data_IF_670455025043
#
_entry.id   IF_670455025043
#
_cell.length_a   1.000
_cell.length_b   1.000
_cell.length_c   1.000
_cell.angle_alpha   90.00
_cell.angle_beta   90.00
_cell.angle_gamma   90.00
#
_symmetry.space_group_name_H-M   'P 1'
#
loop_
_entity.id
_entity.type
_entity.pdbx_description
1 polymer ?
#
# COMPACT_ATOMS: atom_id res chain seq x y z
N UNK A 1 -39.87 16.88 -8.47
CA UNK A 1 -38.98 17.28 -7.04
C UNK A 1 -37.80 17.67 -7.90
N UNK A 2 -37.47 17.73 -8.93
CA UNK A 2 -36.15 18.22 -9.08
C UNK A 2 -36.65 20.11 -9.63
N UNK A 3 -37.58 20.51 -9.54
CA UNK A 3 -37.95 21.96 -10.03
C UNK A 3 -37.86 22.90 -9.37
N UNK A 4 -37.75 22.86 -7.96
CA UNK A 4 -37.73 23.36 -6.79
C UNK A 4 -35.97 24.12 -6.56
N UNK A 5 -35.20 23.18 -7.12
CA UNK A 5 -33.79 23.43 -7.01
C UNK A 5 -32.94 25.01 -7.74
N UNK A 6 -33.38 24.54 -9.16
CA UNK A 6 -33.30 25.94 -9.70
C UNK A 6 -33.79 26.93 -9.41
N UNK A 7 -35.05 27.08 -9.09
CA UNK A 7 -35.91 28.52 -8.65
C UNK A 7 -34.84 28.92 -7.73
N UNK A 8 -34.33 28.37 -6.41
CA UNK A 8 -33.36 29.25 -5.50
C UNK A 8 -32.06 29.36 -6.22
N UNK A 9 -31.78 28.51 -7.02
CA UNK A 9 -30.38 29.08 -8.43
C UNK A 9 -30.33 30.20 -8.65
N UNK A 10 -31.45 30.66 -9.65
CA UNK A 10 -31.56 31.85 -10.25
C UNK A 10 -32.02 32.95 -8.97
N UNK A 11 -32.46 32.76 -8.24
CA UNK A 11 -32.77 34.24 -6.96
C UNK A 11 -31.14 34.40 -7.22
N UNK A 12 -30.35 33.23 -6.18
CA UNK A 12 -29.26 33.55 -6.12
C UNK A 12 -28.49 33.71 -7.28
N UNK A 13 -28.34 33.64 -8.29
CA UNK A 13 -27.60 34.20 -9.77
C UNK A 13 -28.11 35.90 -9.43
N UNK A 14 -29.63 36.29 -9.39
CA UNK A 14 -30.30 37.83 -9.95
C UNK A 14 -29.58 38.40 -8.37
N UNK A 15 -29.31 37.78 -7.05
CA UNK A 15 -28.90 38.96 -6.05
C UNK A 15 -27.51 39.17 -6.45
N UNK A 16 -26.37 37.90 -7.08
CA UNK A 16 -25.30 38.10 -7.30
C UNK A 16 -25.11 39.42 -8.23
N UNK A 17 -26.22 39.32 -9.62
CA UNK A 17 -25.83 39.83 -10.50
C UNK A 17 -26.16 41.60 -10.16
N UNK A 18 -27.52 41.78 -9.33
CA UNK A 18 -27.74 42.88 -8.48
C UNK A 18 -26.30 43.16 -7.52
N UNK A 19 -26.17 42.66 -6.98
CA UNK A 19 -24.63 43.24 -6.23
C UNK A 19 -23.67 43.45 -7.15
N UNK A 20 -23.36 42.96 -7.95
CA UNK A 20 -22.20 43.06 -9.10
C UNK A 20 -22.35 44.29 -10.09
N UNK A 21 -23.60 44.75 -10.23
CA UNK A 21 -24.13 45.96 -11.32
C UNK A 21 -23.69 47.19 -10.52
N UNK A 22 -23.66 47.40 -8.82
CA UNK A 22 -23.48 48.47 -8.34
C UNK A 22 -21.93 48.65 -8.35
N UNK A 23 -21.34 47.89 -7.89
CA UNK A 23 -19.74 48.06 -8.17
C UNK A 23 -18.81 48.16 -9.40
N UNK A 24 -17.87 49.23 -9.22
CA UNK A 24 -16.93 49.99 -10.52
C UNK A 24 -16.83 48.88 -11.19
N UNK A 25 -16.32 49.26 -12.65
CA UNK A 25 -16.08 47.96 -13.42
C UNK A 25 -14.50 47.80 -12.96
N UNK A 26 -14.05 48.07 -12.44
CA UNK A 26 -12.22 47.34 -12.36
C UNK A 26 -12.72 46.37 -11.27
N UNK A 27 -13.40 46.51 -10.24
CA UNK A 27 -13.96 45.48 -9.26
C UNK A 27 -14.92 44.12 -9.84
N UNK A 28 -15.63 44.32 -10.66
CA UNK A 28 -16.42 43.17 -11.49
C UNK A 28 -14.94 42.63 -12.47
N UNK A 29 -13.89 43.04 -12.68
CA UNK A 29 -12.78 42.37 -13.63
C UNK A 29 -12.06 41.72 -12.72
N UNK A 30 -11.99 42.39 -11.62
CA UNK A 30 -11.02 41.51 -10.79
C UNK A 30 -11.83 39.87 -10.01
N UNK A 31 -13.37 40.66 -10.00
CA UNK A 31 -13.59 38.80 -9.25
C UNK A 31 -13.89 38.00 -10.28
N UNK A 32 -14.15 38.13 -12.06
CA UNK A 32 -14.38 37.26 -12.92
C UNK A 32 -13.00 36.95 -13.19
N UNK A 33 -11.80 37.11 -12.81
CA UNK A 33 -10.11 37.10 -12.91
C UNK A 33 -10.36 35.78 -11.62
N UNK A 34 -10.69 36.29 -10.62
CA UNK A 34 -10.73 35.39 -9.48
C UNK A 34 -11.42 34.03 -9.66
N UNK A 35 -12.62 34.06 -10.44
CA UNK A 35 -13.89 33.02 -10.39
C UNK A 35 -12.77 31.95 -11.61
N UNK A 36 -12.19 33.32 -12.32
CA UNK A 36 -11.79 32.23 -13.83
C UNK A 36 -10.21 31.36 -12.61
N UNK A 37 -9.66 31.73 -12.19
CA UNK A 37 -8.16 31.40 -11.75
C UNK A 37 -8.52 30.34 -10.26
N UNK A 38 -9.60 30.38 -9.78
CA UNK A 38 -10.72 29.38 -8.93
C UNK A 38 -11.16 28.22 -9.83
N UNK A 39 -11.32 28.55 -11.15
CA UNK A 39 -12.37 27.74 -11.75
C UNK A 39 -11.05 26.50 -12.52
N UNK A 40 -9.59 27.15 -12.78
CA UNK A 40 -9.03 26.30 -13.61
C UNK A 40 -8.07 25.77 -12.33
N UNK A 41 -7.68 26.28 -11.34
CA UNK A 41 -7.57 25.20 -10.29
C UNK A 41 -7.99 24.46 -9.70
N UNK A 42 -9.16 24.57 -9.57
CA UNK A 42 -10.23 23.21 -9.43
C UNK A 42 -10.10 22.11 -10.21
N UNK A 43 -10.36 22.50 -11.99
CA UNK A 43 -9.86 21.78 -13.09
C UNK A 43 -8.59 20.97 -13.08
N UNK A 44 -7.78 21.93 -13.18
CA UNK A 44 -6.23 20.81 -12.67
C UNK A 44 -6.11 20.13 -11.74
N UNK A 45 -6.83 20.31 -10.87
CA UNK A 45 -6.35 19.86 -9.60
C UNK A 45 -7.31 18.27 -9.85
N UNK A 46 -8.70 17.91 -10.28
CA UNK A 46 -9.31 17.25 -10.69
C UNK A 46 -9.06 16.30 -11.82
N UNK A 47 -8.10 16.37 -12.68
CA UNK A 47 -7.63 15.82 -13.83
C UNK A 47 -6.50 15.24 -13.33
N UNK A 48 -5.63 15.80 -12.01
CA UNK A 48 -4.24 15.37 -11.68
C UNK A 48 -4.83 14.09 -10.38
N UNK A 49 -5.89 14.25 -9.77
CA UNK A 49 -6.64 12.96 -9.02
C UNK A 49 -7.08 11.92 -9.86
N UNK A 50 -7.73 12.29 -10.68
CA UNK A 50 -8.03 11.43 -11.44
C UNK A 50 -6.95 10.54 -12.43
N UNK A 51 -5.97 11.21 -13.17
CA UNK A 51 -4.72 10.42 -13.50
C UNK A 51 -4.35 9.63 -12.56
N UNK A 52 -4.57 10.11 -11.19
CA UNK A 52 -3.35 9.27 -9.86
C UNK A 52 -4.35 8.07 -9.82
N UNK A 53 -5.05 8.26 -9.84
CA UNK A 53 -6.51 7.18 -9.02
C UNK A 53 -6.49 6.42 -10.34
N UNK A 54 -6.25 6.39 -11.25
CA UNK A 54 -6.75 5.49 -12.92
C UNK A 54 -4.79 4.70 -12.62
N UNK A 55 -4.13 5.69 -12.24
CA UNK A 55 -2.71 4.55 -12.36
C UNK A 55 -2.04 3.88 -10.91
N UNK A 56 -2.94 3.83 -9.97
CA UNK A 56 -2.87 3.65 -8.71
C UNK A 56 -3.97 2.50 -9.13
N UNK A 57 -5.18 2.47 -9.22
CA UNK A 57 -5.88 1.09 -9.93
C UNK A 57 -5.45 0.23 -10.90
N UNK A 58 -5.03 0.75 -11.84
CA UNK A 58 -3.76 -0.14 -13.19
C UNK A 58 -3.08 -1.20 -11.98
N UNK A 59 -1.92 -0.31 -11.50
CA UNK A 59 -1.38 -1.33 -10.63
C UNK A 59 -1.73 -2.34 -9.61
N UNK A 60 -2.91 -2.05 -8.72
CA UNK A 60 -4.06 -2.78 -8.17
C UNK A 60 -4.54 -4.36 -8.73
N UNK A 61 -4.71 -3.67 -10.26
CA UNK A 61 -4.95 -5.04 -10.87
C UNK A 61 -4.25 -6.19 -11.07
N UNK A 62 -2.66 -5.44 -11.60
CA UNK A 62 -1.95 -5.96 -12.15
C UNK A 62 -1.46 -7.14 -11.31
N UNK A 63 -1.29 -6.64 -9.73
CA UNK A 63 -1.00 -7.54 -8.60
C UNK A 63 -1.94 -8.42 -8.54
N UNK A 64 -3.29 -8.26 -8.50
CA UNK A 64 -4.58 -9.31 -8.16
C UNK A 64 -4.29 -10.56 -9.61
N UNK A 65 -4.06 -10.05 -11.12
CA UNK A 65 -3.65 -10.85 -11.84
C UNK A 65 -2.52 -11.85 -11.69
N UNK A 66 -1.65 -11.73 -11.00
CA UNK A 66 -0.50 -12.35 -10.78
C UNK A 66 -0.86 -12.94 -9.30
N UNK A 67 -1.58 -13.12 -8.72
CA UNK A 67 -2.02 -14.03 -7.75
C UNK A 67 -3.30 -14.91 -8.37
N UNK A 68 -3.85 -14.99 -9.86
CA UNK A 68 -4.97 -15.23 -9.63
C UNK A 68 -5.02 -17.15 -9.98
N UNK A 69 -3.65 -17.08 -10.15
CA UNK A 69 -3.05 -18.85 -10.44
C UNK A 69 -2.69 -19.31 -9.69
N UNK A 70 -2.50 -18.78 -8.69
CA UNK A 70 -1.54 -19.81 -7.40
C UNK A 70 -2.64 -20.63 -7.08
N UNK A 71 -2.09 -21.71 -7.32
CA UNK A 71 -2.51 -23.09 -6.54
C UNK A 71 -2.39 -23.22 -5.05
N UNK A 72 -3.05 -23.20 -4.00
CA UNK A 72 -2.81 -23.09 -2.77
C UNK A 72 -2.41 -24.36 -2.29
N UNK A 73 -0.94 -24.80 -1.82
CA UNK A 73 -1.00 -26.02 -0.99
C UNK A 73 -1.91 -25.92 0.22
N UNK A 74 -2.78 -26.39 0.03
CA UNK A 74 -3.56 -26.71 1.53
C UNK A 74 -2.53 -27.28 2.43
N UNK A 75 -2.51 -26.33 3.66
CA UNK A 75 -1.63 -26.41 4.40
C UNK A 75 -2.31 -26.38 5.87
N UNK A 76 -2.38 -27.53 6.71
CA UNK A 76 -3.41 -27.54 7.94
C UNK A 76 -2.82 -26.23 8.92
N UNK A 77 -2.47 -25.47 8.57
CA UNK A 77 -2.22 -24.11 9.67
C UNK A 77 -3.74 -23.81 9.88
N UNK A 78 -4.21 -24.15 10.96
CA UNK A 78 -5.79 -24.05 11.75
C UNK A 78 -6.42 -22.81 11.45
N UNK A 79 -5.37 -21.83 11.71
CA UNK A 79 -5.72 -19.90 11.80
C UNK A 79 -6.25 -19.37 10.40
N UNK A 80 -5.83 -20.24 9.47
CA UNK A 80 -6.01 -19.62 7.94
C UNK A 80 -5.92 -20.24 6.92
N UNK A 81 -7.92 -20.51 7.13
CA UNK A 81 -8.40 -20.83 6.29
C UNK A 81 -8.36 -20.28 4.93
N UNK A 82 -8.68 -20.94 3.74
CA UNK A 82 -8.52 -20.46 2.44
C UNK A 82 -8.60 -19.21 1.92
N UNK A 83 -6.91 -18.48 1.87
CA UNK A 83 -6.96 -17.45 1.27
C UNK A 83 -7.76 -17.32 0.21
N UNK A 84 -8.86 -15.84 0.57
CA UNK A 84 -9.80 -15.21 -0.81
C UNK A 84 -8.82 -15.18 -1.89
N UNK A 85 -8.79 -15.59 -3.08
CA UNK A 85 -8.04 -15.00 -4.00
C UNK A 85 -7.89 -13.33 -4.27
N UNK A 86 -8.79 -12.65 -3.97
CA UNK A 86 -8.72 -11.22 -3.76
C UNK A 86 -7.67 -10.62 -2.89
N UNK A 87 -6.63 -10.00 -3.34
CA UNK A 87 -6.30 -9.31 -2.56
C UNK A 87 -6.27 -7.79 -1.98
N UNK A 88 -7.17 -7.95 -0.53
CA UNK A 88 -8.07 -6.99 -0.45
C UNK A 88 -6.99 -5.88 0.41
N UNK A 89 -6.21 -5.95 1.19
CA UNK A 89 -5.34 -5.14 2.20
C UNK A 89 -4.72 -4.81 1.60
N UNK A 90 -2.96 -5.61 0.82
CA UNK A 90 -2.05 -5.09 0.50
C UNK A 90 -2.35 -3.71 -0.55
N UNK A 91 -3.15 -3.98 -1.28
CA UNK A 91 -3.10 -2.86 -2.47
C UNK A 91 -3.40 -1.64 -1.83
N UNK A 92 -3.82 -1.23 -0.58
CA UNK A 92 -4.02 -0.49 0.26
C UNK A 92 -2.94 0.28 0.98
N UNK A 93 -1.65 -0.59 0.35
CA UNK A 93 -0.73 0.12 1.00
C UNK A 93 0.53 0.62 -0.44
N UNK A 94 0.67 1.81 -0.63
CA UNK A 94 1.13 2.06 -1.40
C UNK A 94 2.86 1.90 -1.19
N UNK A 95 3.26 1.67 -0.07
CA UNK A 95 4.66 1.28 0.51
C UNK A 95 5.11 -0.49 0.20
N UNK A 96 4.14 -1.44 0.34
CA UNK A 96 4.24 -2.52 -0.41
C UNK A 96 3.73 -2.52 -1.37
N UNK A 97 3.38 -1.95 -2.35
CA UNK A 97 2.99 -2.24 -3.10
C UNK A 97 4.38 -1.58 -4.47
N UNK A 98 4.78 -0.63 -3.80
CA UNK A 98 6.00 -0.06 -4.23
C UNK A 98 7.46 -1.26 -4.52
N UNK A 99 7.92 -1.47 -3.20
CA UNK A 99 8.58 -2.91 -3.10
C UNK A 99 7.78 -3.85 -3.90
N UNK A 100 6.66 -4.50 -4.18
CA UNK A 100 6.70 -5.46 -4.72
C UNK A 100 6.88 -5.25 -6.64
N UNK A 101 6.31 -3.38 -6.68
CA UNK A 101 6.69 -3.13 -8.37
C UNK A 101 8.12 -3.37 -8.72
N UNK A 102 9.13 -2.88 -7.42
CA UNK A 102 10.50 -2.50 -8.09
C UNK A 102 11.25 -4.03 -7.87
N UNK A 103 10.23 -5.23 -7.40
CA UNK A 103 11.05 -6.52 -7.65
C UNK A 103 10.45 -7.29 -8.31
N UNK A 104 9.18 -7.12 -9.46
CA UNK A 104 8.57 -7.60 -10.33
C UNK A 104 8.86 -8.42 -11.46
N UNK A 105 10.23 -8.09 -11.42
CA UNK A 105 11.24 -8.91 -12.56
C UNK A 105 11.66 -10.12 -11.92
N UNK A 106 11.59 -10.38 -10.52
CA UNK A 106 11.62 -11.82 -10.21
C UNK A 106 10.37 -12.66 -10.91
N UNK A 107 9.08 -11.88 -10.95
CA UNK A 107 8.19 -13.33 -11.51
C UNK A 107 8.85 -14.13 -12.65
N UNK A 108 10.12 -13.54 -13.49
CA UNK A 108 10.49 -14.06 -14.74
C UNK A 108 11.08 -14.98 -14.75
N UNK A 109 11.86 -15.17 -13.17
CA UNK A 109 13.16 -15.93 -12.68
C UNK A 109 11.61 -17.21 -12.02
N UNK A 110 11.35 -16.58 -11.08
CA UNK A 110 10.61 -17.72 -10.35
C UNK A 110 9.17 -17.05 -10.26
N UNK A 111 7.60 -17.23 -10.41
CA UNK A 111 6.49 -17.02 -10.57
C UNK A 111 6.09 -17.17 -9.10
N UNK A 112 6.20 -18.17 -8.68
CA UNK A 112 5.57 -19.06 -7.49
C UNK A 112 6.09 -18.15 -6.29
N UNK A 113 7.76 -18.10 -6.40
CA UNK A 113 8.02 -17.55 -5.22
C UNK A 113 7.46 -15.67 -5.33
N UNK A 114 7.41 -15.35 -6.28
CA UNK A 114 6.58 -13.46 -6.56
C UNK A 114 5.41 -13.81 -5.61
N UNK A 115 4.84 -14.83 -6.00
CA UNK A 115 3.12 -14.82 -6.07
C UNK A 115 3.46 -15.18 -4.77
N UNK A 116 4.24 -15.90 -3.81
CA UNK A 116 3.93 -16.29 -2.63
C UNK A 116 4.22 -14.90 -1.93
N UNK A 117 5.55 -14.08 -2.03
CA UNK A 117 5.26 -13.05 -1.49
C UNK A 117 4.26 -11.95 -1.62
N UNK A 118 3.50 -11.89 -2.27
CA UNK A 118 2.16 -10.83 -2.48
C UNK A 118 1.56 -11.41 -1.67
N UNK A 119 1.00 -12.96 -1.98
CA UNK A 119 0.19 -12.99 -0.63
C UNK A 119 0.29 -13.04 0.63
N UNK A 120 1.82 -12.90 1.32
CA UNK A 120 2.26 -13.35 2.35
C UNK A 120 2.35 -11.55 2.56
N UNK A 121 2.77 -10.55 2.09
CA UNK A 121 2.53 -9.37 2.30
C UNK A 121 0.65 -9.04 2.53
N UNK A 122 -0.16 -9.70 1.99
CA UNK A 122 -1.45 -9.45 1.94
C UNK A 122 -2.17 -9.86 3.18
N UNK A 123 -1.92 -10.77 3.43
CA UNK A 123 -2.08 -11.72 5.09
C UNK A 123 -1.68 -10.76 6.16
N UNK A 124 -0.01 -10.01 5.83
CA UNK A 124 0.31 -9.61 6.97
C UNK A 124 -0.51 -8.12 7.20
N UNK A 125 -0.87 -7.64 5.94
CA UNK A 125 -1.60 -6.13 5.78
C UNK A 125 -2.46 -6.59 6.99
N UNK A 126 -3.20 -7.60 6.45
CA UNK A 126 -4.96 -8.14 7.17
C UNK A 126 -4.53 -8.57 8.37
N UNK A 127 -3.68 -8.71 9.25
CA UNK A 127 -3.41 -9.10 10.21
C UNK A 127 -3.27 -7.67 11.01
N UNK A 128 -2.59 -7.11 10.46
CA UNK A 128 -1.89 -5.63 11.03
C UNK A 128 -3.57 -4.65 10.86
N UNK A 129 -4.34 -4.74 10.00
CA UNK A 129 -5.03 -3.35 10.08
C UNK A 129 -6.19 -4.35 10.96
N UNK A 130 -6.19 -5.55 11.07
CA UNK A 130 -7.49 -6.24 12.18
C UNK A 130 -6.93 -6.15 13.74
N UNK A 131 -5.44 -6.05 13.59
CA UNK A 131 -4.93 -6.10 15.39
C UNK A 131 -6.03 -4.74 15.79
N UNK A 132 -5.64 -3.56 14.57
CA UNK A 132 -5.44 -2.02 14.78
C UNK A 132 -7.17 -1.35 14.83
N UNK A 133 -7.98 -2.55 14.08
CA UNK A 133 -9.21 -2.54 14.10
C UNK A 133 -10.04 -3.30 15.18
N UNK A 134 -9.12 -3.78 16.39
CA UNK A 134 -10.19 -4.15 17.23
C UNK A 134 -10.61 -5.81 17.34
N UNK A 135 -10.21 -6.35 15.91
CA UNK A 135 -10.75 -7.52 15.58
C UNK A 135 -9.99 -8.51 16.10
N UNK A 136 -8.75 -8.79 16.16
CA UNK A 136 -7.57 -9.76 15.93
C UNK A 136 -6.85 -9.68 17.89
N UNK A 137 -6.91 -10.07 18.90
CA UNK A 137 -6.09 -9.61 20.01
C UNK A 137 -4.34 -9.89 19.74
N UNK A 138 -3.70 -8.99 19.71
CA UNK A 138 -2.36 -8.63 19.68
C UNK A 138 -1.41 -9.15 20.31
N UNK A 139 -1.82 -10.07 21.56
CA UNK A 139 -0.93 -11.15 22.44
C UNK A 139 -0.77 -12.65 21.62
N UNK A 140 -2.26 -12.98 20.66
CA UNK A 140 -2.32 -14.03 19.99
C UNK A 140 -1.89 -13.90 18.55
N UNK A 141 -2.17 -12.92 17.91
CA UNK A 141 -1.58 -12.52 16.36
C UNK A 141 -0.22 -11.84 15.96
N UNK A 142 0.21 -11.36 17.56
CA UNK A 142 1.58 -10.92 16.75
C UNK A 142 2.88 -11.91 16.85
N UNK A 143 2.42 -13.07 17.24
CA UNK A 143 3.39 -14.43 16.87
C UNK A 143 3.35 -14.85 15.00
N UNK A 144 2.04 -14.92 15.03
CA UNK A 144 1.46 -15.01 13.77
C UNK A 144 2.24 -13.93 12.48
N UNK A 145 2.14 -12.56 12.85
CA UNK A 145 2.61 -11.69 12.19
C UNK A 145 3.87 -11.38 11.85
N UNK A 146 5.05 -12.20 13.15
CA UNK A 146 5.99 -11.81 13.59
C UNK A 146 6.65 -13.46 12.21
N UNK A 147 5.71 -14.41 12.03
CA UNK A 147 6.27 -15.52 11.21
C UNK A 147 5.82 -15.40 9.49
N UNK A 148 4.97 -14.25 9.76
CA UNK A 148 4.63 -14.21 8.16
C UNK A 148 5.86 -13.20 7.63
N UNK A 149 6.12 -12.30 8.76
CA UNK A 149 7.11 -11.37 8.18
C UNK A 149 8.08 -12.27 7.98
N UNK A 150 8.67 -13.36 8.64
CA UNK A 150 10.06 -14.23 8.22
C UNK A 150 9.68 -14.49 7.08
N UNK A 151 8.89 -15.24 6.84
CA UNK A 151 8.30 -15.70 5.52
C UNK A 151 8.31 -15.54 4.42
N UNK A 152 8.58 -13.76 4.74
CA UNK A 152 8.75 -12.97 3.47
C UNK A 152 9.79 -12.49 3.51
N UNK A 153 11.13 -12.53 4.50
CA UNK A 153 12.42 -12.16 4.56
C UNK A 153 12.54 -13.71 4.31
N UNK A 154 12.45 -14.57 3.87
CA UNK A 154 13.23 -16.13 3.58
C UNK A 154 13.08 -15.68 1.82
N UNK A 155 12.08 -15.01 1.52
CA UNK A 155 11.81 -15.08 0.19
C UNK A 155 12.88 -14.10 -0.48
N UNK A 156 12.98 -12.85 0.31
CA UNK A 156 14.04 -12.18 -0.30
C UNK A 156 15.29 -12.84 0.07
N UNK A 157 15.98 -13.31 0.50
CA UNK A 157 17.23 -14.00 0.66
C UNK A 157 17.43 -14.87 -0.37
N UNK A 158 16.50 -15.59 -0.44
CA UNK A 158 16.27 -16.70 -1.70
C UNK A 158 16.40 -16.58 -2.80
N UNK A 159 15.90 -15.01 -3.46
CA UNK A 159 16.35 -14.39 -4.50
C UNK A 159 17.94 -14.38 -5.25
N UNK A 160 18.57 -14.02 -3.99
CA UNK A 160 20.06 -14.50 -4.48
C UNK A 160 20.18 -15.82 -4.93
N UNK A 161 19.73 -16.82 -4.88
CA UNK A 161 19.93 -17.84 -5.69
C UNK A 161 19.25 -18.50 -6.92
N UNK A 162 17.89 -17.29 -7.24
CA UNK A 162 17.22 -17.89 -8.20
C UNK A 162 17.03 -16.65 -9.59
N UNK A 163 17.58 -15.21 -8.55
CA UNK A 163 17.96 -14.16 -10.10
C UNK A 163 19.60 -14.07 -10.07
N UNK A 164 19.60 -13.72 -11.46
CA UNK A 164 21.31 -13.52 -11.76
C UNK A 164 22.12 -11.79 -11.29
N UNK A 165 22.97 -11.87 -10.93
CA UNK A 165 23.10 -10.59 -10.36
C UNK A 165 23.57 -9.83 -11.66
N UNK A 166 23.14 -9.79 -12.49
CA UNK A 166 23.61 -8.92 -13.88
C UNK A 166 22.41 -9.57 -14.96
N UNK A 167 21.71 -8.53 -15.78
CA UNK A 167 20.79 -8.81 -16.72
C UNK A 167 22.08 -8.30 -17.96
N UNK A 168 22.31 -9.53 -18.29
CA UNK A 168 23.96 -8.97 -19.90
C UNK A 168 23.32 -7.90 -20.78
N UNK A 169 22.12 -7.89 -21.57
CA UNK A 169 21.63 -6.67 -21.88
C UNK A 169 20.32 -6.08 -21.82
N UNK A 170 19.46 -6.24 -20.99
CA UNK A 170 17.60 -6.55 -21.11
C UNK A 170 17.06 -5.27 -20.29
N UNK A 171 17.70 -4.91 -18.80
CA UNK A 171 17.03 -3.98 -18.19
C UNK A 171 17.73 -2.95 -17.82
N UNK A 172 19.12 -2.65 -17.95
CA UNK A 172 19.50 -1.24 -17.11
C UNK A 172 19.46 -1.08 -16.36
N UNK A 173 19.22 -1.96 -15.29
CA UNK A 173 19.44 -1.85 -13.82
C UNK A 173 20.29 -2.99 -13.23
N UNK A 174 20.52 -2.83 -12.07
CA UNK A 174 21.16 -4.16 -11.45
C UNK A 174 20.18 -4.66 -10.49
N UNK A 175 19.37 -5.84 -10.64
CA UNK A 175 19.29 -6.33 -10.10
C UNK A 175 19.02 -7.00 -8.23
N UNK A 176 20.09 -7.09 -8.01
CA UNK A 176 20.77 -7.31 -7.11
C UNK A 176 20.45 -5.59 -5.80
N UNK A 177 20.88 -5.00 -6.25
CA UNK A 177 20.64 -3.61 -5.70
C UNK A 177 19.18 -3.26 -5.66
N UNK A 178 18.32 -3.48 -6.60
CA UNK A 178 16.79 -3.14 -6.10
C UNK A 178 15.87 -4.61 -5.07
N UNK A 179 16.83 -5.66 -5.02
CA UNK A 179 16.27 -6.33 -4.08
C UNK A 179 16.68 -6.15 -2.90
N UNK A 180 18.23 -5.34 -2.86
CA UNK A 180 18.87 -5.12 -1.31
C UNK A 180 17.73 -3.95 -0.67
N UNK A 181 17.35 -3.36 -2.03
CA UNK A 181 16.85 -1.94 -1.53
C UNK A 181 15.21 -1.96 -0.93
N UNK A 182 14.74 -3.02 -2.04
CA UNK A 182 13.21 -3.36 -1.76
C UNK A 182 13.33 -4.09 -0.18
N UNK A 183 14.14 -4.84 0.04
CA UNK A 183 14.23 -5.98 1.43
C UNK A 183 14.39 -4.27 2.33
N UNK A 184 15.60 -3.62 2.14
CA UNK A 184 15.54 -2.29 3.22
C UNK A 184 14.52 -1.77 3.76
N UNK A 185 13.64 -1.43 2.40
CA UNK A 185 12.07 -0.49 2.89
C UNK A 185 11.11 -1.47 3.65
N UNK A 186 11.55 -2.82 3.22
CA UNK A 186 10.50 -3.75 3.56
C UNK A 186 10.59 -3.79 5.16
N UNK A 187 11.71 -3.70 5.51
CA UNK A 187 12.58 -3.66 7.07
C UNK A 187 12.03 -2.55 7.52
N UNK A 188 12.25 -1.32 6.58
CA UNK A 188 11.95 0.17 7.45
C UNK A 188 10.05 -0.11 7.89
N UNK A 189 9.68 -0.66 6.79
CA UNK A 189 7.97 -0.24 6.87
C UNK A 189 7.46 -1.49 8.12
N UNK A 190 8.19 -2.81 8.66
CA UNK A 190 7.92 -3.56 9.38
C UNK A 190 8.42 -2.96 10.51
N UNK A 191 9.46 -2.35 10.83
CA UNK A 191 9.30 -1.75 12.38
C UNK A 191 8.41 -0.40 12.48
N UNK A 192 8.56 0.50 11.59
CA UNK A 192 7.02 1.14 12.14
C UNK A 192 6.21 0.48 11.96
N UNK A 193 5.19 -0.63 11.36
CA UNK A 193 4.24 -1.34 11.82
C UNK A 193 3.96 -1.90 13.16
N UNK A 194 5.00 -2.53 13.59
CA UNK A 194 5.37 -2.93 15.12
C UNK A 194 5.91 -2.24 16.18
N UNK A 195 6.12 -0.85 15.47
CA UNK A 195 6.01 1.04 16.76
C UNK A 195 4.39 1.02 16.57
N UNK A 196 3.80 0.99 15.52
CA UNK A 196 2.23 0.90 15.76
C UNK A 196 1.20 0.21 16.79
N UNK A 197 1.71 -0.96 16.72
CA UNK A 197 1.26 -2.03 17.13
C UNK A 197 1.14 -1.78 18.49
N UNK A 198 2.51 -1.38 19.03
CA UNK A 198 2.80 -1.44 20.40
C UNK A 198 2.33 -0.75 20.80
N UNK A 199 2.30 0.46 20.18
CA UNK A 199 1.77 2.25 20.96
C UNK A 199 0.37 2.09 21.29
N UNK A 200 -0.26 1.13 20.32
CA UNK A 200 -1.93 0.70 20.00
C UNK A 200 -2.26 0.17 21.13
N UNK A 201 -1.38 -1.02 21.58
CA UNK A 201 -1.85 -2.02 22.65
C UNK A 201 -0.87 -1.61 23.95
N UNK A 202 -0.15 -0.89 24.29
CA UNK A 202 0.37 -0.43 25.62
C UNK A 202 -0.13 0.78 25.85
N UNK A 203 -0.72 2.01 24.90
CA UNK A 203 -1.57 3.31 25.47
C UNK A 203 -2.90 3.17 25.02
N UNK A 204 -3.50 2.29 24.25
CA UNK A 204 -4.72 2.12 23.44
C UNK A 204 -5.60 1.24 24.48
N UNK A 205 -4.98 0.10 24.82
CA UNK A 205 -5.35 -0.80 25.61
C UNK A 205 -4.78 -0.81 26.88
N UNK A 206 -3.68 -0.51 27.24
CA UNK A 206 -3.29 -0.73 28.76
C UNK A 206 -2.45 -2.05 29.14
N UNK A 207 -2.37 -2.72 27.69
CA UNK A 207 -1.71 -4.02 28.18
C UNK A 207 0.20 -4.10 28.28
N UNK A 208 0.59 -4.42 29.44
CA UNK A 208 1.38 -4.15 29.98
C UNK A 208 2.71 -4.90 29.00
N UNK A 209 2.38 -6.21 28.67
CA UNK A 209 3.07 -7.38 28.03
C UNK A 209 2.24 -7.64 26.07
N UNK A 210 3.65 -6.94 25.52
CA UNK A 210 3.64 -7.45 23.66
C UNK A 210 5.03 -8.42 23.80
N UNK A 211 4.59 -10.08 23.53
CA UNK A 211 5.35 -10.83 23.04
C UNK A 211 5.51 -10.34 21.77
N UNK A 212 7.17 -9.61 21.87
CA UNK A 212 8.01 -9.73 20.59
C UNK A 212 9.56 -10.02 20.64
N UNK A 213 9.69 -10.52 21.31
CA UNK A 213 10.94 -10.97 21.64
C UNK A 213 11.39 -12.44 21.46
N UNK A 214 10.97 -13.05 20.20
CA UNK A 214 11.84 -14.57 20.00
C UNK A 214 12.77 -13.86 18.98
N UNK A 215 14.17 -13.50 19.16
CA UNK A 215 15.38 -13.93 18.13
C UNK A 215 15.07 -14.69 17.19
N UNK A 216 14.92 -14.21 15.83
CA UNK A 216 14.40 -15.11 14.44
C UNK A 216 15.85 -15.54 14.49
N UNK A 217 16.14 -17.06 14.25
CA UNK A 217 17.38 -17.83 13.85
C UNK A 217 18.32 -17.44 12.43
N UNK A 218 17.73 -17.00 11.77
CA UNK A 218 18.21 -16.43 10.31
C UNK A 218 19.02 -15.18 10.77
N UNK A 219 18.86 -14.29 11.72
CA UNK A 219 19.89 -12.91 11.90
C UNK A 219 21.58 -13.35 13.02
N UNK A 220 21.15 -15.04 13.45
CA UNK A 220 22.64 -15.22 13.27
C UNK A 220 23.69 -15.81 11.68
N UNK A 221 22.52 -15.86 11.41
CA UNK A 221 23.47 -16.29 9.98
C UNK A 221 23.97 -15.50 8.98
N UNK A 222 24.32 -14.16 9.58
CA UNK A 222 25.00 -13.47 8.44
C UNK A 222 26.40 -13.43 9.19
N UNK A 223 26.68 -13.81 10.13
CA UNK A 223 28.27 -14.14 10.29
C UNK A 223 28.36 -15.16 10.21
N UNK A 224 28.11 -16.41 9.79
CA UNK A 224 28.69 -17.71 8.89
C UNK A 224 28.86 -17.31 7.40
N UNK A 225 29.29 -16.84 6.69
CA UNK A 225 29.95 -16.78 5.14
C UNK A 225 30.37 -18.40 5.10
N UNK A 226 29.64 -18.89 4.10
CA UNK A 226 30.07 -20.39 3.44
C UNK A 226 31.66 -19.55 2.72
N UNK A 227 32.77 -20.71 3.09
CA UNK A 227 34.11 -20.61 2.50
C UNK A 227 33.93 -20.66 1.12
#
# INVERSE_FOLDING_TARGET
>A
MLSNQYYYIIILFALLFYILSKHESPVLLSIIILIGIFYYYNTYRKDNEAQFNADSNKKEEKIREEVKDVVELATDNFYIHKNNKDIKYLVKNKEFMNILFNIRFIKRFDKTRFSNMIVNMDKLMKIYVYILADRYDANTYLPIFNDIKNNIYEIFYSLIFVVPNQFKHIYGFDPQTEIDKSLSDFRKKIKGMLTVITNYVKIGKQNVYVNNDKLAPYEKNKEHFLP
#
